data_IF_676873463811
#
_entry.id   IF_676873463811
#
_cell.length_a   1.000
_cell.length_b   1.000
_cell.length_c   1.000
_cell.angle_alpha   90.00
_cell.angle_beta   90.00
_cell.angle_gamma   90.00
#
_symmetry.space_group_name_H-M   'P 1'
#
loop_
_entity.id
_entity.type
_entity.pdbx_description
1 polymer ?
#
# COMPACT_ATOMS: atom_id res chain seq x y z
N UNK A 1 -50.63 -5.19 -17.69
CA UNK A 1 -49.26 -4.97 -16.21
C UNK A 1 -49.08 -3.49 -16.44
N UNK A 2 -49.02 -2.70 -14.98
CA UNK A 2 -48.81 -1.25 -14.74
C UNK A 2 -47.41 -1.76 -13.63
N UNK A 3 -46.52 -1.20 -13.82
CA UNK A 3 -44.97 -0.85 -13.04
C UNK A 3 -45.40 0.56 -12.83
N UNK A 4 -45.73 0.95 -11.33
CA UNK A 4 -45.41 2.37 -10.61
C UNK A 4 -43.70 2.04 -9.43
N UNK A 5 -42.84 2.99 -10.07
CA UNK A 5 -41.51 3.44 -9.20
C UNK A 5 -41.94 4.55 -8.82
N UNK A 6 -41.47 4.26 -7.10
CA UNK A 6 -41.73 5.80 -6.11
C UNK A 6 -40.36 5.84 -5.90
N UNK A 7 -39.51 6.79 -5.64
CA UNK A 7 -37.99 6.86 -5.22
C UNK A 7 -37.04 5.78 -6.34
N UNK A 8 -36.14 5.71 -5.56
CA UNK A 8 -35.29 5.21 -6.17
C UNK A 8 -35.15 3.44 -5.02
N UNK A 9 -35.72 2.58 -5.21
CA UNK A 9 -36.05 1.19 -4.95
C UNK A 9 -34.86 0.67 -6.11
N UNK A 10 -34.16 -0.29 -4.21
CA UNK A 10 -33.49 -1.60 -5.03
C UNK A 10 -34.01 -2.59 -4.48
N UNK A 11 -33.57 -3.63 -5.74
CA UNK A 11 -33.98 -5.17 -5.03
C UNK A 11 -33.05 -5.88 -4.84
N UNK A 12 -31.77 -5.03 -4.13
CA UNK A 12 -30.61 -6.32 -3.24
C UNK A 12 -31.12 -6.08 -2.12
N UNK A 13 -31.86 -5.24 -1.09
CA UNK A 13 -32.00 -5.21 -0.18
C UNK A 13 -34.00 -5.29 0.36
N UNK A 14 -34.29 -6.45 0.05
CA UNK A 14 -35.94 -6.22 0.12
C UNK A 14 -36.16 -6.24 1.44
N UNK A 15 -36.86 -5.25 1.97
CA UNK A 15 -37.39 -5.44 3.63
C UNK A 15 -38.37 -6.54 3.77
N UNK A 16 -39.45 -5.94 2.49
CA UNK A 16 -41.21 -6.01 3.19
C UNK A 16 -41.64 -6.48 1.70
N UNK A 17 -42.60 -7.37 1.65
CA UNK A 17 -43.68 -7.39 0.70
C UNK A 17 -44.42 -7.51 0.64
N UNK A 18 -45.52 -6.98 0.09
CA UNK A 18 -46.99 -6.99 0.03
C UNK A 18 -47.73 -7.44 -1.23
N UNK A 19 -48.70 -8.49 -1.33
CA UNK A 19 -49.53 -9.00 -2.35
C UNK A 19 -50.98 -9.00 -1.39
N UNK A 20 -51.52 -8.28 -2.81
CA UNK A 20 -52.57 -8.02 -2.49
C UNK A 20 -53.61 -8.35 -3.68
N UNK A 21 -55.06 -8.14 -3.49
CA UNK A 21 -55.75 -8.11 -4.44
C UNK A 21 -56.85 -7.11 -4.32
N UNK A 22 -57.01 -6.53 -5.75
CA UNK A 22 -57.65 -5.32 -5.93
C UNK A 22 -58.58 -5.74 -7.13
N UNK A 23 -60.14 -5.23 -6.25
CA UNK A 23 -61.47 -5.53 -7.58
C UNK A 23 -61.30 -4.34 -8.40
N UNK A 24 -61.14 -4.28 -9.75
CA UNK A 24 -61.43 -3.32 -10.24
C UNK A 24 -62.54 -3.10 -11.32
N UNK A 25 -63.85 -3.96 -10.90
CA UNK A 25 -64.73 -4.02 -11.79
C UNK A 25 -65.90 -3.01 -10.83
N UNK A 26 -66.80 -2.72 -11.35
CA UNK A 26 -67.87 -2.26 -10.56
C UNK A 26 -68.65 -2.63 -9.21
N UNK A 27 -68.90 -3.83 -9.79
CA UNK A 27 -69.62 -4.67 -9.02
C UNK A 27 -68.97 -5.65 -7.73
N UNK A 28 -69.22 -5.71 -6.45
CA UNK A 28 -69.10 -6.60 -5.34
C UNK A 28 -68.68 -7.96 -6.05
N UNK A 29 -67.72 -8.53 -5.93
CA UNK A 29 -66.97 -9.56 -6.41
C UNK A 29 -66.71 -10.33 -4.85
N UNK A 30 -67.37 -11.53 -4.85
CA UNK A 30 -66.52 -12.48 -3.68
C UNK A 30 -65.51 -13.74 -4.83
N UNK A 31 -64.27 -14.06 -3.91
CA UNK A 31 -63.44 -14.98 -4.27
C UNK A 31 -62.40 -15.32 -3.29
N UNK A 32 -61.96 -16.68 -3.96
CA UNK A 32 -60.37 -16.99 -2.62
C UNK A 32 -59.72 -16.78 -3.50
N UNK A 33 -58.18 -16.32 -3.05
CA UNK A 33 -56.79 -16.40 -3.83
C UNK A 33 -55.63 -17.18 -3.18
N UNK A 34 -55.41 -18.11 -3.32
CA UNK A 34 -54.52 -18.96 -3.10
C UNK A 34 -52.68 -18.19 -3.42
N UNK A 35 -52.15 -18.07 -2.43
CA UNK A 35 -50.69 -17.36 -2.63
C UNK A 35 -49.84 -18.33 -1.80
N UNK A 36 -49.47 -19.43 -2.82
CA UNK A 36 -48.06 -20.42 -2.45
C UNK A 36 -46.70 -20.11 -2.28
N UNK A 37 -45.95 -20.09 -1.60
CA UNK A 37 -44.47 -19.64 -1.30
C UNK A 37 -43.77 -19.02 -2.29
N UNK A 38 -43.56 -17.85 -1.98
CA UNK A 38 -42.37 -17.12 -2.34
C UNK A 38 -41.06 -17.51 -2.61
N UNK A 39 -40.53 -17.84 -3.69
CA UNK A 39 -39.12 -18.44 -3.44
C UNK A 39 -38.29 -17.50 -4.21
N UNK A 40 -36.56 -17.12 -4.23
CA UNK A 40 -36.13 -17.29 -4.75
C UNK A 40 -35.43 -17.72 -5.92
N UNK A 41 -35.89 -17.41 -7.27
CA UNK A 41 -34.90 -18.29 -8.49
C UNK A 41 -33.65 -18.35 -8.96
N UNK A 42 -33.91 -18.55 -9.70
CA UNK A 42 -31.88 -17.94 -10.70
C UNK A 42 -30.92 -18.11 -9.77
N UNK A 43 -30.54 -18.59 -8.61
CA UNK A 43 -29.06 -17.68 -7.67
C UNK A 43 -27.98 -17.93 -8.99
N UNK A 44 -27.27 -16.94 -8.80
CA UNK A 44 -26.12 -16.96 -9.78
C UNK A 44 -24.74 -17.97 -8.98
N UNK A 45 -24.70 -19.18 -9.91
CA UNK A 45 -23.71 -19.90 -9.58
C UNK A 45 -22.52 -20.03 -10.18
N UNK A 46 -22.58 -18.85 -11.08
CA UNK A 46 -21.06 -19.07 -11.68
C UNK A 46 -19.95 -18.73 -10.83
N UNK A 47 -19.11 -19.44 -10.79
CA UNK A 47 -17.82 -19.52 -10.33
C UNK A 47 -16.97 -18.55 -10.67
N UNK A 48 -16.05 -18.00 -10.02
CA UNK A 48 -15.24 -16.92 -10.01
C UNK A 48 -13.53 -17.87 -10.13
N UNK A 49 -12.67 -16.97 -10.35
CA UNK A 49 -11.07 -18.34 -10.55
C UNK A 49 -10.19 -16.61 -10.05
N UNK A 50 -9.24 -17.27 -9.05
CA UNK A 50 -8.07 -16.45 -8.99
C UNK A 50 -6.58 -16.98 -9.40
N UNK A 51 -5.72 -15.57 -10.04
CA UNK A 51 -4.43 -15.75 -9.97
C UNK A 51 -3.46 -14.92 -9.60
N UNK A 52 -2.58 -15.51 -9.14
CA UNK A 52 -1.42 -14.83 -8.82
C UNK A 52 0.48 -15.11 -9.52
N UNK A 53 0.93 -14.27 -9.42
CA UNK A 53 2.45 -14.35 -10.35
C UNK A 53 3.13 -13.63 -9.41
N UNK A 54 4.46 -14.06 -9.83
CA UNK A 54 6.12 -13.72 -8.49
C UNK A 54 7.10 -13.85 -9.74
N UNK A 55 7.39 -12.42 -9.94
CA UNK A 55 8.71 -12.95 -10.52
C UNK A 55 9.78 -11.81 -10.08
N UNK A 56 10.74 -12.71 -9.78
CA UNK A 56 12.38 -12.19 -8.88
C UNK A 56 13.06 -12.20 -9.43
N UNK A 57 14.02 -10.92 -9.97
CA UNK A 57 15.08 -10.52 -10.76
C UNK A 57 15.89 -10.41 -10.07
N UNK A 58 17.61 -10.94 -10.34
CA UNK A 58 18.63 -10.91 -9.02
C UNK A 58 19.78 -9.75 -9.97
N UNK A 59 19.82 -9.09 -9.79
CA UNK A 59 21.04 -8.18 -11.21
C UNK A 59 22.10 -8.24 -10.65
N UNK A 60 22.68 -9.71 -10.10
CA UNK A 60 24.23 -9.70 -9.08
C UNK A 60 24.15 -8.51 -8.15
N UNK A 61 25.29 -8.01 -8.31
CA UNK A 61 25.35 -7.28 -7.12
C UNK A 61 25.08 -5.93 -6.89
N UNK A 62 24.38 -5.63 -8.27
CA UNK A 62 23.60 -4.27 -8.42
C UNK A 62 22.39 -3.80 -7.66
N UNK A 63 21.77 -5.30 -7.44
CA UNK A 63 20.18 -5.35 -6.85
C UNK A 63 19.09 -6.55 -7.46
N UNK A 64 17.91 -5.98 -6.90
CA UNK A 64 17.11 -7.23 -7.26
C UNK A 64 15.67 -6.22 -7.88
N UNK A 65 14.93 -6.75 -8.57
CA UNK A 65 13.31 -6.24 -9.10
C UNK A 65 12.49 -7.69 -8.93
N UNK A 66 11.96 -6.80 -8.42
CA UNK A 66 10.11 -8.18 -7.80
C UNK A 66 9.56 -7.32 -8.16
N UNK A 67 8.52 -8.33 -9.11
CA UNK A 67 6.83 -7.98 -9.81
C UNK A 67 5.89 -8.88 -9.31
N UNK A 68 4.91 -8.14 -8.87
CA UNK A 68 4.31 -9.42 -8.34
C UNK A 68 3.08 -9.18 -8.52
N UNK A 69 2.18 -10.15 -9.33
CA UNK A 69 0.44 -10.10 -9.47
C UNK A 69 -0.41 -10.70 -9.01
N UNK A 70 -2.00 -9.97 -8.65
CA UNK A 70 -2.58 -11.10 -8.40
C UNK A 70 -4.10 -10.40 -8.90
N UNK A 71 -4.74 -11.16 -9.44
CA UNK A 71 -6.33 -11.41 -9.57
C UNK A 71 -7.36 -11.93 -9.05
N UNK A 72 -8.41 -11.36 -8.74
CA UNK A 72 -9.15 -12.41 -8.40
C UNK A 72 -10.97 -11.60 -8.85
N UNK A 73 -11.51 -12.57 -9.42
CA UNK A 73 -13.09 -12.59 -10.33
C UNK A 73 -14.03 -12.47 -9.24
N UNK A 74 -14.76 -11.79 -9.55
CA UNK A 74 -16.25 -11.86 -8.88
C UNK A 74 -16.51 -13.78 -8.93
N UNK A 75 -17.24 -14.05 -7.71
CA UNK A 75 -17.79 -15.07 -7.54
C UNK A 75 -17.14 -16.25 -6.94
N UNK A 76 -15.41 -15.87 -7.02
CA UNK A 76 -14.51 -16.71 -6.11
C UNK A 76 -14.72 -16.91 -4.84
N UNK A 77 -14.40 -17.56 -3.98
CA UNK A 77 -14.97 -18.13 -3.06
C UNK A 77 -13.80 -19.86 -2.52
N UNK A 78 -13.48 -19.70 -0.96
CA UNK A 78 -13.19 -21.44 -0.89
C UNK A 78 -14.39 -22.33 -1.17
N UNK A 79 -13.74 -23.91 -1.10
CA UNK A 79 -14.29 -24.66 -1.45
C UNK A 79 -15.89 -24.92 -0.68
N UNK A 80 -15.51 -24.00 0.94
CA UNK A 80 -16.34 -24.61 1.77
C UNK A 80 -17.56 -22.83 1.62
N UNK A 81 -17.04 -21.58 1.63
CA UNK A 81 -17.84 -20.76 1.04
C UNK A 81 -18.81 -20.96 0.56
N UNK A 82 -20.10 -20.33 1.32
CA UNK A 82 -21.13 -20.65 0.37
C UNK A 82 -21.49 -19.30 -0.38
N UNK A 83 -22.16 -19.57 -1.54
CA UNK A 83 -22.63 -18.60 -2.74
C UNK A 83 -23.06 -17.08 -2.35
N UNK A 84 -23.36 -16.71 -0.98
CA UNK A 84 -23.53 -15.55 -0.51
C UNK A 84 -22.32 -14.89 0.30
N UNK A 85 -20.97 -15.64 0.62
CA UNK A 85 -20.05 -15.42 1.04
C UNK A 85 -18.49 -15.17 -0.55
N UNK A 86 -19.10 -15.56 -1.45
CA UNK A 86 -17.90 -15.38 -2.58
C UNK A 86 -17.74 -13.89 -2.74
N UNK A 87 -16.96 -13.39 -3.38
CA UNK A 87 -16.66 -11.87 -3.72
C UNK A 87 -17.27 -11.43 -4.41
N UNK A 88 -17.85 -10.42 -4.59
CA UNK A 88 -18.81 -9.72 -5.50
C UNK A 88 -17.95 -8.73 -6.34
N UNK A 89 -16.53 -8.75 -6.03
CA UNK A 89 -15.78 -7.62 -7.04
C UNK A 89 -14.71 -8.13 -7.46
N UNK A 90 -14.68 -7.53 -8.89
CA UNK A 90 -12.92 -8.00 -9.53
C UNK A 90 -12.15 -7.44 -9.01
N UNK A 91 -11.15 -7.90 -8.44
CA UNK A 91 -10.02 -7.34 -7.98
C UNK A 91 -8.74 -7.55 -8.22
N UNK A 92 -8.15 -6.71 -8.82
CA UNK A 92 -6.29 -6.59 -9.47
C UNK A 92 -5.38 -6.11 -8.76
N UNK A 93 -4.46 -6.13 -8.20
CA UNK A 93 -3.69 -5.93 -7.96
C UNK A 93 -2.08 -6.18 -8.75
N UNK A 94 -1.21 -5.14 -8.84
CA UNK A 94 0.10 -5.46 -9.58
C UNK A 94 1.02 -4.51 -8.17
N UNK A 95 2.18 -4.72 -8.31
CA UNK A 95 3.36 -4.19 -7.70
C UNK A 95 4.77 -4.43 -8.06
N UNK A 96 5.45 -3.46 -8.21
CA UNK A 96 6.74 -3.38 -8.72
C UNK A 96 7.83 -2.46 -7.91
N UNK A 97 8.74 -3.58 -7.40
CA UNK A 97 9.71 -3.37 -6.60
C UNK A 97 10.89 -3.12 -6.53
N UNK A 98 12.08 -2.50 -6.67
CA UNK A 98 13.41 -2.44 -7.11
C UNK A 98 14.24 -1.71 -6.13
N UNK A 99 15.02 -2.68 -6.10
CA UNK A 99 16.04 -1.96 -4.44
C UNK A 99 17.83 -2.34 -5.76
N UNK A 100 18.12 -1.37 -5.85
CA UNK A 100 19.38 -0.96 -6.18
C UNK A 100 20.81 -0.43 -5.52
N UNK A 101 21.60 -0.76 -5.73
CA UNK A 101 22.88 -0.17 -5.03
C UNK A 101 23.65 0.67 -5.87
N UNK A 102 23.12 2.27 -5.95
CA UNK A 102 23.42 2.93 -7.07
C UNK A 102 24.99 2.92 -6.89
N UNK A 103 25.88 3.23 -5.71
CA UNK A 103 27.36 3.15 -5.45
C UNK A 103 27.95 2.29 -6.40
N UNK A 104 27.83 1.21 -6.41
CA UNK A 104 28.74 0.39 -7.71
C UNK A 104 28.66 1.33 -9.08
N UNK A 105 28.21 2.60 -9.47
CA UNK A 105 28.53 3.41 -10.19
C UNK A 105 29.45 4.48 -10.43
N UNK A 106 29.75 3.74 -9.02
CA UNK A 106 31.04 4.71 -8.40
C UNK A 106 32.51 4.25 -8.79
N UNK A 107 33.72 5.05 -8.73
CA UNK A 107 34.84 3.57 -8.12
C UNK A 107 35.18 3.51 -6.76
N UNK A 108 36.16 1.76 -6.87
CA UNK A 108 35.38 1.61 -5.94
C UNK A 108 35.99 2.10 -4.74
N UNK A 109 37.43 2.83 -5.06
CA UNK A 109 37.97 4.15 -4.00
C UNK A 109 37.62 4.90 -3.46
N UNK A 110 36.28 5.14 -3.91
CA UNK A 110 35.21 6.34 -3.16
C UNK A 110 34.42 5.68 -2.33
N UNK A 111 34.52 4.57 -2.60
CA UNK A 111 33.50 3.71 -1.17
C UNK A 111 31.94 4.35 -1.21
N UNK A 112 31.32 4.95 -1.83
CA UNK A 112 30.00 4.84 -2.02
C UNK A 112 29.19 4.25 -2.22
N UNK A 113 28.30 4.18 -0.70
CA UNK A 113 27.18 3.76 -0.76
C UNK A 113 25.70 4.04 -0.90
N UNK A 114 24.88 3.81 -1.90
CA UNK A 114 23.42 4.88 -1.52
C UNK A 114 22.75 4.00 -2.33
N UNK A 115 21.69 3.20 -1.15
CA UNK A 115 20.78 1.87 -1.84
C UNK A 115 19.61 3.05 -1.92
N UNK A 116 19.52 2.36 -2.76
CA UNK A 116 17.92 2.96 -3.70
C UNK A 116 17.13 2.00 -3.47
N UNK A 117 15.50 2.55 -3.40
CA UNK A 117 14.29 1.32 -3.03
C UNK A 117 13.27 2.33 -3.44
N UNK A 118 12.61 1.71 -4.80
CA UNK A 118 11.75 2.14 -5.67
C UNK A 118 10.32 1.19 -5.32
N UNK A 119 9.16 1.18 -5.28
CA UNK A 119 7.97 1.11 -5.28
C UNK A 119 6.64 1.20 -6.23
N UNK A 120 6.24 0.37 -6.77
CA UNK A 120 4.99 0.97 -7.33
C UNK A 120 3.96 -0.07 -7.20
N UNK A 121 3.01 0.31 -6.24
CA UNK A 121 2.13 -0.52 -6.71
C UNK A 121 0.53 0.04 -7.18
N UNK A 122 -0.39 -0.64 -7.81
CA UNK A 122 -1.59 -0.25 -8.04
C UNK A 122 -2.50 -1.45 -8.11
N UNK A 123 -3.83 -0.93 -6.99
CA UNK A 123 -4.21 -1.96 -6.97
C UNK A 123 -6.01 -1.32 -7.86
N UNK A 124 -7.06 -2.16 -8.19
CA UNK A 124 -7.72 -1.71 -8.99
C UNK A 124 -9.01 -2.67 -8.34
N UNK A 125 -10.31 -2.41 -7.67
CA UNK A 125 -11.22 -3.47 -7.58
C UNK A 125 -12.61 -2.47 -8.22
N UNK A 126 -13.29 -3.56 -8.75
CA UNK A 126 -14.62 -3.49 -9.96
C UNK A 126 -15.65 -4.21 -9.27
N UNK A 127 -16.85 -3.28 -8.39
CA UNK A 127 -17.63 -3.90 -8.43
C UNK A 127 -19.08 -4.50 -9.51
N UNK A 128 -19.40 -5.36 -8.93
CA UNK A 128 -20.32 -6.57 -10.14
C UNK A 128 -21.45 -5.33 -10.30
N UNK A 129 -22.09 -4.75 -9.51
CA UNK A 129 -22.86 -3.48 -9.46
C UNK A 129 -22.91 -2.74 -10.07
N UNK A 130 -23.02 -1.49 -10.93
CA UNK A 130 -23.10 -0.11 -10.92
C UNK A 130 -23.75 0.48 -9.82
N UNK A 131 -22.84 1.11 -9.20
CA UNK A 131 -22.68 1.89 -8.14
C UNK A 131 -23.86 2.94 -7.98
N UNK A 132 -23.93 3.85 -9.57
CA UNK A 132 -24.95 4.74 -9.71
C UNK A 132 -26.56 4.36 -10.00
N UNK A 133 -26.65 2.76 -9.97
CA UNK A 133 -28.07 1.63 -10.13
C UNK A 133 -27.44 0.97 -10.12
N UNK A 134 -27.64 0.33 -8.51
CA UNK A 134 -27.43 -1.23 -8.45
C UNK A 134 -28.32 -2.27 -8.45
N UNK A 135 -29.36 -2.15 -9.15
CA UNK A 135 -30.06 -3.39 -9.60
C UNK A 135 -29.20 -3.48 -11.18
N UNK A 136 -28.40 -2.33 -12.19
CA UNK A 136 -27.94 -2.90 -13.13
C UNK A 136 -26.55 -3.28 -12.83
N UNK A 137 -25.99 -4.77 -13.89
CA UNK A 137 -24.82 -4.51 -13.70
C UNK A 137 -23.76 -3.52 -14.13
N UNK A 138 -22.56 -3.65 -13.50
CA UNK A 138 -21.64 -2.45 -14.22
C UNK A 138 -21.75 -2.74 -15.68
N UNK A 139 -20.96 -3.84 -16.32
CA UNK A 139 -21.02 -4.86 -17.80
C UNK A 139 -21.80 -3.94 -18.27
N UNK A 140 -23.08 -4.09 -18.08
CA UNK A 140 -24.37 -3.69 -18.78
C UNK A 140 -24.48 -2.32 -18.90
N UNK A 141 -24.06 -1.54 -17.84
CA UNK A 141 -24.03 -0.49 -18.09
C UNK A 141 -23.05 0.48 -18.98
N UNK A 142 -21.62 -0.37 -18.73
CA UNK A 142 -20.57 -0.13 -19.49
C UNK A 142 -20.92 -0.40 -21.23
N UNK A 143 -21.92 -0.92 -21.38
CA UNK A 143 -22.47 -2.24 -22.75
C UNK A 143 -23.27 -0.91 -23.47
N UNK A 144 -24.09 -0.34 -22.21
CA UNK A 144 -25.47 0.78 -22.96
C UNK A 144 -24.62 2.23 -23.29
N UNK A 145 -23.45 2.36 -22.78
CA UNK A 145 -22.74 3.65 -23.18
C UNK A 145 -21.72 3.97 -24.51
N UNK A 146 -22.88 5.43 -24.97
CA UNK A 146 -22.95 5.73 -25.85
C UNK A 146 -21.31 6.03 -26.54
N UNK A 147 -20.71 6.57 -26.07
CA UNK A 147 -19.27 6.80 -26.15
C UNK A 147 -17.98 6.18 -25.12
N UNK A 148 -17.26 6.54 -25.97
CA UNK A 148 -15.81 5.44 -25.17
C UNK A 148 -15.78 6.88 -23.61
N UNK A 149 -15.72 7.93 -23.96
CA UNK A 149 -15.82 9.07 -22.68
C UNK A 149 -16.91 8.82 -21.56
N UNK A 150 -18.29 8.35 -21.96
CA UNK A 150 -19.17 8.15 -20.87
C UNK A 150 -18.63 6.99 -20.08
N UNK A 151 -18.53 5.91 -20.52
CA UNK A 151 -17.84 4.56 -20.46
C UNK A 151 -16.65 4.75 -19.53
N UNK A 152 -15.70 5.47 -19.71
CA UNK A 152 -14.71 5.91 -18.57
C UNK A 152 -15.00 6.58 -18.04
N UNK A 153 -15.85 7.80 -17.87
CA UNK A 153 -16.61 8.20 -16.65
C UNK A 153 -17.33 7.31 -15.69
N UNK A 154 -18.56 6.48 -16.28
CA UNK A 154 -18.70 5.02 -15.38
C UNK A 154 -17.58 4.23 -14.74
N UNK A 155 -16.65 3.99 -15.75
CA UNK A 155 -15.58 2.94 -14.71
C UNK A 155 -14.85 4.23 -13.83
N UNK A 156 -14.90 5.02 -14.29
CA UNK A 156 -13.93 5.70 -13.34
C UNK A 156 -14.62 6.10 -11.99
N UNK A 157 -15.99 6.15 -11.75
CA UNK A 157 -16.79 6.29 -11.09
C UNK A 157 -17.09 4.90 -10.38
N UNK A 158 -17.14 3.89 -11.12
CA UNK A 158 -17.64 2.62 -10.44
C UNK A 158 -16.04 1.71 -9.33
N UNK A 159 -15.06 1.95 -9.70
CA UNK A 159 -13.79 1.44 -9.74
C UNK A 159 -13.49 2.35 -8.92
N UNK A 160 -12.77 1.68 -7.65
CA UNK A 160 -11.58 1.78 -7.01
C UNK A 160 -10.91 1.98 -6.92
N UNK A 161 -9.57 2.72 -7.42
CA UNK A 161 -8.32 2.67 -7.79
C UNK A 161 -7.31 3.30 -6.80
N UNK A 162 -6.59 2.63 -6.42
CA UNK A 162 -5.28 2.98 -5.10
C UNK A 162 -3.63 3.08 -6.13
N UNK A 163 -3.51 3.76 -6.04
CA UNK A 163 -1.85 3.75 -6.55
C UNK A 163 -0.72 4.38 -5.54
N UNK A 164 0.07 3.76 -4.96
CA UNK A 164 0.94 3.78 -3.96
C UNK A 164 2.51 3.83 -5.18
N UNK A 165 3.11 4.63 -4.43
CA UNK A 165 4.57 4.81 -5.11
C UNK A 165 5.60 5.37 -4.03
N UNK A 166 6.20 4.30 -3.70
CA UNK A 166 7.10 4.72 -3.01
C UNK A 166 8.96 4.83 -3.43
N UNK A 167 9.50 5.97 -3.03
CA UNK A 167 10.88 6.22 -3.50
C UNK A 167 11.59 6.30 -2.36
N UNK A 168 12.62 6.08 -1.96
CA UNK A 168 13.40 6.14 -0.69
C UNK A 168 15.21 5.75 -1.53
N UNK A 169 16.00 6.63 -0.18
CA UNK A 169 17.68 6.43 -0.31
C UNK A 169 17.57 6.51 0.89
N UNK A 170 17.98 5.63 1.50
CA UNK A 170 18.17 5.10 3.03
C UNK A 170 20.03 5.26 3.19
N UNK A 171 20.40 6.15 4.25
CA UNK A 171 21.60 5.67 4.91
C UNK A 171 23.27 5.85 3.34
N UNK A 172 22.48 7.00 2.62
CA UNK A 172 23.69 7.02 1.56
C UNK A 172 24.99 7.78 2.36
N UNK A 173 26.17 7.63 2.02
CA UNK A 173 27.01 7.51 2.71
C UNK A 173 28.55 7.38 1.99
N UNK A 174 29.24 8.28 1.97
CA UNK A 174 30.98 8.12 1.10
C UNK A 174 31.60 7.45 2.49
N UNK A 175 32.04 6.50 2.07
CA UNK A 175 33.34 5.89 2.85
C UNK A 175 35.01 6.42 2.51
N UNK A 176 36.07 5.96 3.25
CA UNK A 176 37.31 6.24 3.28
C UNK A 176 37.97 5.61 2.91
N UNK A 177 38.63 5.08 1.69
CA UNK A 177 39.53 4.17 1.17
C UNK A 177 40.93 3.94 2.27
N UNK A 178 41.38 4.76 3.00
CA UNK A 178 42.56 4.81 3.61
C UNK A 178 42.26 4.12 5.07
N UNK A 179 43.34 3.52 5.68
CA UNK A 179 43.83 3.55 7.19
C UNK A 179 43.66 4.38 8.11
N UNK A 180 43.27 5.10 8.12
CA UNK A 180 42.99 6.42 8.77
C UNK A 180 41.85 6.18 9.29
N UNK A 181 42.08 6.63 10.37
CA UNK A 181 40.57 6.97 11.41
C UNK A 181 39.90 8.01 10.44
N UNK A 182 38.54 7.92 10.68
CA UNK A 182 37.87 9.50 10.13
C UNK A 182 38.38 10.24 11.13
N UNK A 183 38.67 11.78 10.17
CA UNK A 183 38.62 13.05 11.46
C UNK A 183 36.88 13.41 11.70
N UNK A 184 36.74 14.39 12.21
CA UNK A 184 34.90 14.87 12.79
C UNK A 184 34.53 15.90 11.44
N UNK A 185 35.75 16.45 10.77
CA UNK A 185 34.80 16.63 9.40
C UNK A 185 35.24 15.47 8.24
N UNK A 186 35.55 14.28 8.33
CA UNK A 186 35.57 13.97 6.97
C UNK A 186 33.98 13.24 6.50
N UNK A 187 33.40 13.54 5.25
CA UNK A 187 32.65 12.97 4.61
C UNK A 187 31.86 11.49 4.96
N UNK A 188 32.83 10.84 5.54
CA UNK A 188 32.38 9.17 6.07
C UNK A 188 31.84 8.96 7.67
N UNK A 189 31.75 10.32 7.93
CA UNK A 189 30.98 10.63 9.51
C UNK A 189 28.80 10.75 9.05
N UNK A 190 29.35 11.31 8.05
CA UNK A 190 27.89 11.78 7.57
C UNK A 190 27.17 10.76 6.67
N UNK A 191 25.43 10.27 6.73
CA UNK A 191 24.69 9.72 6.32
C UNK A 191 23.46 10.56 5.75
N UNK A 192 22.70 10.36 4.65
CA UNK A 192 21.57 10.81 4.22
C UNK A 192 20.79 9.78 3.75
N UNK A 193 19.53 10.65 4.74
CA UNK A 193 18.45 9.47 4.52
C UNK A 193 17.40 10.20 4.05
N UNK A 194 16.83 10.30 2.53
CA UNK A 194 15.48 10.63 1.85
C UNK A 194 14.53 9.46 1.76
N UNK A 195 13.16 9.87 2.24
CA UNK A 195 12.24 9.37 1.56
C UNK A 195 11.13 9.67 1.24
N UNK A 196 9.99 9.44 0.23
CA UNK A 196 8.57 10.08 -1.01
C UNK A 196 8.26 9.05 -0.74
N UNK A 197 6.72 8.89 0.04
CA UNK A 197 5.59 8.19 -0.02
C UNK A 197 4.39 9.08 -0.61
N UNK A 198 3.83 8.67 -1.90
CA UNK A 198 2.41 8.66 -2.43
C UNK A 198 1.57 8.00 -2.77
N UNK A 199 0.43 8.37 -2.38
CA UNK A 199 -0.76 7.58 -2.03
C UNK A 199 -1.86 8.38 -2.62
N UNK A 200 -2.37 7.81 -4.19
CA UNK A 200 -3.24 8.53 -4.46
C UNK A 200 -4.80 7.39 -4.88
N UNK A 201 -5.85 7.67 -4.27
CA UNK A 201 -7.23 6.63 -4.26
C UNK A 201 -8.33 7.47 -4.82
N UNK A 202 -9.09 6.70 -5.87
CA UNK A 202 -10.28 7.30 -6.35
C UNK A 202 -10.91 6.20 -6.00
N UNK A 203 -12.47 6.42 -6.16
CA UNK A 203 -14.00 5.47 -5.93
C UNK A 203 -15.13 6.13 -5.64
N UNK A 204 -15.88 5.70 -5.62
CA UNK A 204 -17.34 5.96 -5.92
C UNK A 204 -17.89 7.22 -5.43
N UNK A 205 -17.27 7.52 -3.70
CA UNK A 205 -17.61 8.31 -2.86
C UNK A 205 -16.42 9.87 -2.73
N UNK A 206 -15.61 8.74 -3.29
CA UNK A 206 -14.11 9.70 -3.57
C UNK A 206 -13.64 10.12 -4.80
N UNK A 207 -13.84 11.37 -5.17
CA UNK A 207 -13.17 11.97 -6.25
C UNK A 207 -11.73 11.67 -6.34
N UNK A 208 -10.91 12.35 -5.95
CA UNK A 208 -9.85 12.03 -5.07
C UNK A 208 -8.96 12.21 -3.93
N UNK A 209 -8.20 11.20 -3.28
CA UNK A 209 -7.38 11.63 -2.12
C UNK A 209 -5.99 11.42 -2.00
N UNK A 210 -5.55 12.17 -2.17
CA UNK A 210 -3.85 12.22 -2.09
C UNK A 210 -3.19 12.45 -0.53
N UNK A 211 -2.68 11.62 -0.66
CA UNK A 211 -1.35 11.74 0.42
C UNK A 211 0.09 11.59 -0.38
N UNK A 212 0.68 12.71 0.61
CA UNK A 212 2.34 12.76 0.36
C UNK A 212 2.91 12.69 1.12
N UNK A 213 3.94 12.10 1.93
CA UNK A 213 4.97 12.24 2.95
C UNK A 213 6.34 12.42 2.35
N UNK A 214 6.90 13.37 3.13
CA UNK A 214 8.53 13.41 2.69
C UNK A 214 8.91 13.36 3.88
N UNK A 215 10.19 12.41 3.86
CA UNK A 215 11.33 12.74 5.46
C UNK A 215 12.28 12.85 4.59
N UNK A 216 13.26 13.78 4.94
CA UNK A 216 14.74 13.67 4.89
C UNK A 216 15.17 13.66 6.64
N UNK A 217 16.69 13.16 6.47
CA UNK A 217 17.16 13.20 7.69
C UNK A 217 18.61 12.80 7.20
N UNK A 218 19.68 13.70 7.97
CA UNK A 218 21.03 13.57 8.25
C UNK A 218 21.62 13.44 9.36
N UNK A 219 22.24 12.13 9.00
CA UNK A 219 23.06 11.28 10.70
C UNK A 219 24.28 11.75 10.61
N UNK A 220 24.81 12.60 11.91
CA UNK A 220 26.74 12.76 11.71
C UNK A 220 26.75 11.53 13.01
N UNK A 221 28.19 10.71 12.77
CA UNK A 221 28.44 9.97 13.60
C UNK A 221 30.00 9.93 13.58
N UNK A 222 30.72 10.30 14.78
CA UNK A 222 32.07 10.54 14.44
C UNK A 222 32.54 9.71 16.08
N UNK A 223 33.46 8.49 15.94
CA UNK A 223 34.08 7.58 16.95
C UNK A 223 35.41 7.70 17.26
N UNK A 224 35.87 8.54 17.82
CA UNK A 224 37.73 9.03 17.64
C UNK A 224 38.16 8.12 18.85
N UNK A 225 39.49 7.34 18.08
CA UNK A 225 40.40 6.38 18.65
C UNK A 225 41.06 7.15 19.16
N UNK A 226 41.03 6.66 20.48
CA UNK A 226 42.12 6.71 21.61
C UNK A 226 43.01 5.70 22.16
N UNK A 227 43.90 6.03 22.47
CA UNK A 227 44.48 5.26 23.74
C UNK A 227 43.75 5.58 25.26
N UNK A 228 43.63 4.70 25.69
CA UNK A 228 43.18 4.93 27.53
C UNK A 228 44.59 5.10 27.93
N UNK A 229 44.46 6.14 28.88
CA UNK A 229 44.88 6.91 29.56
C UNK A 229 45.68 5.71 30.98
N UNK A 230 46.97 5.29 30.72
CA UNK A 230 47.07 4.46 31.44
C UNK A 230 48.21 4.82 32.72
N UNK A 231 47.86 4.95 33.84
CA UNK A 231 48.35 6.16 34.54
C UNK A 231 49.67 4.87 35.23
N UNK A 232 49.20 3.36 35.27
CA UNK A 232 50.16 2.84 36.31
C UNK A 232 50.97 1.82 35.39
N UNK A 233 50.94 2.26 34.14
CA UNK A 233 51.95 1.29 33.08
C UNK A 233 53.12 1.37 33.41
N UNK A 234 53.90 2.21 33.94
CA UNK A 234 55.35 2.82 34.37
C UNK A 234 55.86 1.98 35.52
N UNK A 235 54.86 1.11 35.82
CA UNK A 235 55.05 0.12 37.28
C UNK A 235 56.24 -0.95 37.22
N UNK A 236 57.46 -0.87 37.41
CA UNK A 236 58.25 -2.25 37.14
C UNK A 236 58.39 -3.44 38.03
N UNK A 237 57.21 -2.99 38.88
CA UNK A 237 57.43 -4.10 40.14
C UNK A 237 56.26 -5.40 39.67
N UNK A 238 56.76 -6.74 39.84
CA UNK A 238 56.57 -7.88 39.08
C UNK A 238 55.28 -8.51 40.10
N UNK A 239 55.03 -7.81 40.66
CA UNK A 239 53.60 -8.45 41.62
C UNK A 239 52.39 -8.96 40.69
N UNK A 240 51.72 -9.89 41.12
CA UNK A 240 50.70 -10.39 40.53
C UNK A 240 49.30 -9.77 40.48
N UNK A 241 49.30 -8.93 41.80
CA UNK A 241 48.27 -8.10 42.35
C UNK A 241 48.30 -6.53 42.06
N UNK A 242 49.72 -6.09 41.60
CA UNK A 242 50.04 -4.99 40.29
C UNK A 242 49.69 -5.00 39.09
N UNK A 243 49.53 -6.39 38.91
CA UNK A 243 49.19 -6.38 37.05
C UNK A 243 48.14 -5.86 37.05
N UNK A 244 46.76 -5.88 38.04
CA UNK A 244 45.61 -5.46 37.58
C UNK A 244 45.36 -4.04 37.83
N UNK A 245 46.52 -3.26 38.54
CA UNK A 245 46.16 -2.03 38.41
C UNK A 245 47.23 -1.19 37.09
N UNK A 246 48.06 -2.18 37.06
CA UNK A 246 48.71 -1.74 35.38
C UNK A 246 47.90 -2.12 34.25
N UNK A 247 46.80 -3.17 34.61
CA UNK A 247 45.83 -2.91 33.39
C UNK A 247 44.48 -1.83 33.64
N UNK A 248 44.40 -1.18 34.41
CA UNK A 248 43.69 -0.06 34.73
C UNK A 248 44.14 1.17 33.77
N UNK A 249 43.14 1.44 32.41
CA UNK A 249 43.33 2.23 31.78
C UNK A 249 41.95 3.22 31.92
N UNK A 250 42.12 4.57 31.79
CA UNK A 250 41.13 5.59 32.18
C UNK A 250 40.61 6.09 30.41
N UNK A 251 39.55 5.59 30.55
CA UNK A 251 39.20 6.77 29.44
C UNK A 251 37.78 8.17 29.24
N UNK A 252 38.13 8.92 29.59
CA UNK A 252 37.78 10.03 29.41
C UNK A 252 36.53 11.29 28.63
N UNK A 253 37.18 10.55 27.55
CA UNK A 253 36.92 11.07 26.28
C UNK A 253 35.65 10.57 26.19
N UNK A 254 34.73 11.35 25.29
CA UNK A 254 33.56 10.43 24.65
C UNK A 254 33.69 9.24 23.30
N UNK A 255 33.42 8.24 24.10
CA UNK A 255 33.52 7.33 22.63
C UNK A 255 32.91 7.27 21.11
N UNK A 256 31.57 8.18 21.33
CA UNK A 256 30.61 8.14 20.01
C UNK A 256 30.40 9.62 20.57
N UNK A 257 30.26 10.64 19.43
CA UNK A 257 29.70 11.81 19.17
C UNK A 257 28.69 11.82 18.23
N UNK A 258 27.46 11.79 18.10
CA UNK A 258 26.19 11.55 17.05
C UNK A 258 25.50 12.57 17.09
N UNK A 259 24.76 12.99 16.14
CA UNK A 259 24.11 13.86 15.90
C UNK A 259 23.18 13.87 14.31
N UNK A 260 21.80 13.77 15.15
CA UNK A 260 20.54 13.45 14.09
C UNK A 260 19.69 14.52 13.56
N UNK A 261 19.36 14.73 12.56
CA UNK A 261 18.89 15.50 12.17
C UNK A 261 17.52 15.50 11.47
N UNK A 262 16.61 15.73 11.44
CA UNK A 262 14.87 14.75 10.95
C UNK A 262 14.17 15.85 10.51
N UNK A 263 13.29 16.15 8.87
CA UNK A 263 12.33 17.11 8.94
C UNK A 263 11.53 15.91 8.18
N UNK A 264 10.05 16.07 8.44
CA UNK A 264 8.95 15.38 7.67
C UNK A 264 8.10 16.63 7.25
N UNK A 265 7.93 16.25 6.01
CA UNK A 265 6.54 17.10 5.45
C UNK A 265 5.21 16.09 4.96
N UNK A 266 4.00 16.01 5.32
CA UNK A 266 2.56 15.59 5.32
C UNK A 266 2.21 16.52 4.14
N UNK A 267 1.45 16.08 3.27
CA UNK A 267 0.46 16.70 3.06
C UNK A 267 -0.38 15.78 2.48
N UNK A 268 -2.56 16.52 3.00
CA UNK A 268 -3.28 15.36 2.82
C UNK A 268 -4.41 16.60 1.87
N UNK A 269 -5.06 16.12 0.72
CA UNK A 269 -5.81 16.20 0.23
C UNK A 269 -7.23 15.76 -0.37
N UNK A 270 -8.26 15.50 0.21
CA UNK A 270 -9.46 14.81 -0.36
C UNK A 270 -10.64 15.60 -0.81
N UNK A 271 -11.14 15.07 -2.01
CA UNK A 271 -12.25 15.44 -2.52
C UNK A 271 -13.42 14.72 -2.37
N UNK A 272 -14.46 14.59 -2.13
CA UNK A 272 -15.55 13.32 -1.91
C UNK A 272 -16.33 14.15 -3.33
N UNK A 273 -17.41 12.85 -3.50
CA UNK A 273 -18.51 12.90 -4.25
C UNK A 273 -19.29 13.16 -3.92
N UNK A 274 -20.48 13.91 -4.36
CA UNK A 274 -21.77 13.89 -3.74
C UNK A 274 -22.38 13.57 -4.42
N UNK A 275 -23.53 12.35 -4.11
CA UNK A 275 -23.55 10.90 -4.89
C UNK A 275 -25.06 11.28 -4.68
N UNK A 276 -26.11 12.71 -3.93
CA UNK A 276 -27.30 12.60 -4.06
C UNK A 276 -27.66 14.02 -5.68
N UNK A 277 -26.65 14.67 -5.71
CA UNK A 277 -26.71 15.50 -6.88
C UNK A 277 -26.91 15.10 -8.18
#
# INVERSE_FOLDING_TARGET
NKLTIVGNPTLGEVKTMMLGVRNNSADIKSGEVWINELRLKEHNNSGGWAANANLNVQLSDLGSVNATGRYISEGFGGLEDGVASRTTDNYGTYSVTTSLEMGKFFPDKAKVSIPLYYSITKEKTTPKYNPLDTDMELKDALDAAGSKHERDSIENIAATKITQTNFSISNARVGIATKRHPMPYDPANFSFTYSHQHQYTTGETTMYERKDNWRGALDYSWSPVYKAWEPFKGLKNKSKWLDILKRFGLNWLPQNIAFNTEMTRDYYELQERDMET
#
